data_IF_722183525593
#
_entry.id   IF_722183525593
#
_cell.length_a   1.000
_cell.length_b   1.000
_cell.length_c   1.000
_cell.angle_alpha   90.00
_cell.angle_beta   90.00
_cell.angle_gamma   90.00
#
_symmetry.space_group_name_H-M   'P 1'
#
loop_
_entity.id
_entity.type
_entity.pdbx_description
1 polymer ?
#
# COMPACT_ATOMS: atom_id res chain seq x y z
N UNK A 1 -29.38 -15.14 -22.26
CA UNK A 1 -28.81 -14.03 -22.61
C UNK A 1 -27.52 -14.25 -22.50
N UNK A 2 -26.78 -14.48 -23.89
CA UNK A 2 -25.17 -14.41 -23.34
C UNK A 2 -24.58 -12.97 -23.30
N UNK A 3 -24.71 -12.90 -22.25
CA UNK A 3 -24.00 -11.47 -21.80
C UNK A 3 -22.31 -11.62 -22.27
N UNK A 4 -21.94 -10.64 -23.07
CA UNK A 4 -20.93 -10.59 -23.43
C UNK A 4 -19.71 -10.42 -22.74
N UNK A 5 -18.30 -11.16 -22.58
CA UNK A 5 -17.84 -11.17 -21.43
C UNK A 5 -16.92 -9.94 -20.98
N UNK A 6 -16.83 -8.92 -21.84
CA UNK A 6 -15.93 -7.48 -22.31
C UNK A 6 -17.08 -6.07 -22.02
N UNK A 7 -18.01 -6.33 -22.31
CA UNK A 7 -18.84 -5.03 -22.29
C UNK A 7 -19.10 -4.86 -20.81
N UNK A 8 -19.43 -5.45 -19.84
CA UNK A 8 -19.56 -5.07 -18.81
C UNK A 8 -18.37 -4.61 -18.04
N UNK A 9 -16.90 -5.16 -18.07
CA UNK A 9 -15.64 -4.76 -17.69
C UNK A 9 -15.57 -3.34 -18.39
N UNK A 10 -15.57 -2.59 -19.05
CA UNK A 10 -15.34 -1.59 -19.88
C UNK A 10 -16.46 -0.70 -19.00
N UNK A 11 -17.63 -0.48 -18.73
CA UNK A 11 -18.51 -0.37 -17.69
C UNK A 11 -18.26 -0.12 -16.64
N UNK A 12 -17.67 -1.19 -15.96
CA UNK A 12 -17.04 -0.91 -14.69
C UNK A 12 -15.99 -0.20 -14.58
N UNK A 13 -14.75 -0.22 -15.28
CA UNK A 13 -13.69 0.31 -15.72
C UNK A 13 -14.23 1.81 -15.61
N UNK A 14 -15.02 2.26 -16.31
CA UNK A 14 -15.62 3.79 -16.14
C UNK A 14 -16.24 4.38 -15.43
N UNK A 15 -17.08 3.94 -14.57
CA UNK A 15 -17.66 3.98 -13.12
C UNK A 15 -16.40 4.25 -12.41
N UNK A 16 -15.30 3.17 -12.33
CA UNK A 16 -13.89 3.42 -11.42
C UNK A 16 -13.37 4.76 -12.04
N UNK A 17 -13.07 4.74 -12.67
CA UNK A 17 -12.50 6.31 -13.23
C UNK A 17 -13.28 7.26 -13.27
N UNK A 18 -14.17 7.22 -12.94
CA UNK A 18 -15.21 8.38 -13.01
C UNK A 18 -15.28 8.55 -10.90
N UNK A 19 -15.27 7.59 -10.14
CA UNK A 19 -15.62 7.53 -9.28
C UNK A 19 -13.93 8.69 -8.36
N UNK A 20 -13.02 7.67 -9.21
CA UNK A 20 -11.32 8.35 -9.09
C UNK A 20 -11.56 9.61 -8.68
N UNK A 21 -11.99 10.28 -10.21
CA UNK A 21 -11.99 11.59 -10.69
C UNK A 21 -12.66 12.45 -10.04
N UNK A 22 -14.33 12.11 -9.19
CA UNK A 22 -15.06 12.75 -9.02
C UNK A 22 -14.41 12.89 -6.81
N UNK A 23 -14.01 11.72 -6.31
CA UNK A 23 -14.57 11.40 -5.12
C UNK A 23 -12.87 11.73 -4.49
N UNK A 24 -12.37 12.59 -4.10
CA UNK A 24 -11.29 13.33 -3.50
C UNK A 24 -10.92 12.14 -2.53
N UNK A 25 -11.51 11.86 -1.90
CA UNK A 25 -11.24 10.42 -0.51
C UNK A 25 -11.23 8.95 -0.95
N UNK A 26 -11.09 8.95 -2.70
CA UNK A 26 -11.54 7.81 -3.28
C UNK A 26 -10.66 6.82 -2.91
N UNK A 27 -9.64 7.41 -2.31
CA UNK A 27 -8.06 6.11 -1.67
C UNK A 27 -8.29 5.59 -0.43
N UNK A 28 -8.88 6.34 0.26
CA UNK A 28 -9.38 6.11 1.65
C UNK A 28 -10.79 5.16 1.96
N UNK A 29 -10.91 4.68 1.03
CA UNK A 29 -12.28 3.79 0.96
C UNK A 29 -11.38 2.89 0.11
N UNK A 30 -10.79 2.44 -0.79
CA UNK A 30 -9.58 1.16 -1.36
C UNK A 30 -8.79 0.85 0.19
N UNK A 31 -8.43 1.55 0.74
CA UNK A 31 -7.88 1.22 2.06
C UNK A 31 -8.27 0.30 3.07
N UNK A 32 -9.33 1.36 3.26
CA UNK A 32 -10.55 0.56 4.25
C UNK A 32 -11.69 -0.71 3.45
N UNK A 33 -11.59 -1.02 2.38
CA UNK A 33 -11.96 -2.05 1.83
C UNK A 33 -10.65 -3.18 2.03
N UNK A 34 -9.44 -2.67 1.78
CA UNK A 34 -8.27 -3.40 1.92
C UNK A 34 -8.47 -3.81 2.74
N UNK A 35 -7.69 -3.30 3.73
CA UNK A 35 -7.32 -3.40 5.29
C UNK A 35 -8.36 -3.83 6.20
N UNK A 36 -9.58 -3.11 6.21
CA UNK A 36 -10.83 -3.66 6.87
C UNK A 36 -11.94 -3.88 6.83
N UNK A 37 -12.07 -4.70 5.20
CA UNK A 37 -13.29 -5.01 4.81
C UNK A 37 -13.09 -6.94 5.46
N UNK A 38 -13.40 -7.01 6.23
CA UNK A 38 -13.14 -8.67 6.87
C UNK A 38 -14.45 -9.39 6.29
N UNK A 39 -15.39 -8.83 5.89
CA UNK A 39 -16.33 -9.42 5.55
C UNK A 39 -16.41 -9.76 3.76
N UNK A 40 -15.28 -9.11 3.23
CA UNK A 40 -15.40 -9.24 1.97
C UNK A 40 -14.83 -10.37 1.51
N UNK A 41 -15.06 -11.31 0.21
CA UNK A 41 -13.96 -12.07 -0.35
C UNK A 41 -12.29 -11.12 -0.47
N UNK A 42 -11.44 -12.16 -0.29
CA UNK A 42 -10.09 -11.97 -0.43
C UNK A 42 -9.40 -11.38 -1.20
N UNK A 43 -9.87 -11.48 -2.86
CA UNK A 43 -9.94 -11.24 -3.91
C UNK A 43 -10.45 -9.63 -4.29
N UNK A 44 -11.82 -9.66 -3.58
CA UNK A 44 -11.80 -8.03 -3.76
C UNK A 44 -10.98 -7.36 -2.63
N UNK A 45 -10.75 -7.16 -1.86
CA UNK A 45 -9.79 -6.99 -0.96
C UNK A 45 -8.70 -6.48 -1.38
N UNK A 46 -7.71 -7.61 -2.23
CA UNK A 46 -6.72 -7.80 -3.08
C UNK A 46 -7.14 -7.06 -4.02
N UNK A 47 -8.06 -6.86 -5.03
CA UNK A 47 -8.25 -5.78 -6.08
C UNK A 47 -8.46 -4.14 -5.92
N UNK A 48 -9.03 -3.99 -4.59
CA UNK A 48 -9.07 -2.48 -4.04
C UNK A 48 -7.79 -2.05 -3.55
N UNK A 49 -6.74 -3.24 -3.03
CA UNK A 49 -5.30 -2.66 -2.58
C UNK A 49 -4.40 -2.51 -3.88
N UNK A 50 -4.68 -3.35 -4.73
CA UNK A 50 -4.13 -3.13 -6.11
C UNK A 50 -4.73 -1.85 -7.26
N UNK A 51 -5.81 -1.49 -7.04
CA UNK A 51 -6.37 0.04 -7.45
C UNK A 51 -5.58 0.71 -6.80
N UNK A 52 -5.36 0.79 -5.32
CA UNK A 52 -4.72 2.24 -4.46
C UNK A 52 -3.57 2.02 -5.44
N UNK A 53 -2.14 0.69 -4.93
CA UNK A 53 -1.16 0.75 -5.40
C UNK A 53 -0.90 1.90 -6.82
N UNK A 54 -1.99 1.25 -7.71
CA UNK A 54 -1.65 1.67 -8.94
C UNK A 54 -2.45 3.34 -9.38
N UNK A 55 -3.47 3.62 -8.40
CA UNK A 55 -4.06 5.46 -8.75
C UNK A 55 -3.07 6.24 -7.31
N UNK A 56 -2.61 6.39 -6.23
CA UNK A 56 -1.96 6.88 -5.64
C UNK A 56 -0.81 7.81 -6.09
N UNK A 57 -0.23 6.84 -6.35
CA UNK A 57 1.56 7.78 -7.54
C UNK A 57 1.09 8.83 -7.85
N UNK A 58 -0.01 8.17 -8.93
CA UNK A 58 -0.44 9.72 -10.15
C UNK A 58 -1.10 10.59 -9.51
N UNK A 59 -1.65 10.52 -8.21
CA UNK A 59 -2.07 11.75 -7.61
C UNK A 59 -1.84 12.37 -6.55
N UNK A 60 -0.55 12.04 -6.19
CA UNK A 60 0.26 11.65 -4.62
C UNK A 60 0.31 13.55 -4.82
N UNK A 61 0.60 14.26 -5.68
CA UNK A 61 0.75 15.56 -5.57
C UNK A 61 -0.45 16.21 -5.20
N UNK A 62 -1.55 16.16 -5.49
CA UNK A 62 -3.00 16.59 -5.04
C UNK A 62 -3.22 16.15 -3.98
N UNK A 63 -2.99 15.32 -3.54
CA UNK A 63 -3.45 14.06 -2.26
C UNK A 63 -3.48 15.58 -1.44
N UNK A 64 -4.38 15.18 0.04
CA UNK A 64 -5.00 15.98 0.96
C UNK A 64 -3.91 15.49 1.79
N UNK A 65 -2.68 15.93 2.48
CA UNK A 65 -2.60 15.29 3.20
C UNK A 65 -2.99 14.22 4.81
N UNK A 66 -3.63 15.24 4.93
CA UNK A 66 -4.84 13.92 5.51
C UNK A 66 -5.14 12.71 5.64
N UNK A 67 -5.48 12.49 4.25
CA UNK A 67 -6.01 11.53 3.55
C UNK A 67 -4.90 10.56 3.35
N UNK A 68 -3.41 10.98 3.08
CA UNK A 68 -2.17 10.50 2.95
C UNK A 68 -1.78 9.84 4.51
N UNK A 69 -2.17 10.30 5.37
CA UNK A 69 -1.41 9.65 6.76
C UNK A 69 -3.06 8.79 7.71
N UNK A 70 -4.16 9.16 7.07
CA UNK A 70 -5.02 8.14 7.16
C UNK A 70 -4.69 7.06 6.29
N UNK A 71 -4.07 6.71 5.22
CA UNK A 71 -3.75 5.59 4.18
C UNK A 71 -3.11 4.95 5.08
N UNK A 72 -1.39 5.58 5.05
CA UNK A 72 -0.43 5.08 6.06
C UNK A 72 -1.04 4.44 7.21
N UNK A 73 -1.77 5.37 8.29
CA UNK A 73 -2.42 4.34 9.75
C UNK A 73 -3.06 3.00 9.48
N UNK A 74 -4.03 3.19 8.00
CA UNK A 74 -4.29 2.18 7.89
C UNK A 74 -3.92 1.14 7.00
N UNK A 75 -2.84 1.58 6.76
CA UNK A 75 -1.91 0.30 5.95
C UNK A 75 -0.94 -0.40 6.79
N UNK A 76 -0.41 0.36 7.56
CA UNK A 76 0.57 -0.42 8.56
C UNK A 76 0.17 -1.58 9.54
N UNK A 77 -0.84 -1.82 9.94
CA UNK A 77 -1.34 -3.13 10.47
C UNK A 77 -1.67 -4.17 9.57
N UNK A 78 -1.96 -3.68 8.03
CA UNK A 78 -2.09 -5.19 7.35
C UNK A 78 -0.42 -5.69 6.33
N UNK A 79 0.33 -5.21 6.93
CA UNK A 79 1.33 -5.72 6.97
C UNK A 79 1.99 -6.77 7.33
N UNK A 80 1.29 -6.69 9.17
CA UNK A 80 0.82 -8.20 10.20
C UNK A 80 -0.09 -9.04 9.61
N UNK A 81 -0.87 -9.14 8.52
CA UNK A 81 -1.78 -9.38 8.59
C UNK A 81 -1.75 -11.27 7.82
N UNK A 82 -2.87 -12.30 8.26
CA UNK A 82 -2.77 -13.27 8.37
C UNK A 82 -2.49 -13.78 7.21
N UNK A 83 -3.35 -13.20 6.01
CA UNK A 83 -3.12 -13.84 4.97
C UNK A 83 -2.23 -13.15 4.06
N UNK A 84 -1.58 -14.03 3.81
CA UNK A 84 0.05 -13.72 2.70
C UNK A 84 -0.18 -12.60 1.81
N UNK A 85 -1.38 -12.87 0.72
CA UNK A 85 -1.42 -12.07 0.18
C UNK A 85 -2.43 -10.77 0.27
N UNK A 86 -2.50 -10.62 1.67
CA UNK A 86 -2.80 -9.17 2.09
C UNK A 86 -1.37 -8.62 2.57
N UNK A 87 -0.76 -9.45 3.35
CA UNK A 87 0.79 -8.38 3.11
C UNK A 87 1.26 -8.06 2.10
N UNK A 88 1.70 -9.03 1.18
CA UNK A 88 2.26 -9.04 -0.13
C UNK A 88 1.61 -7.69 -1.03
N UNK A 89 0.66 -7.01 -0.72
CA UNK A 89 -0.29 -6.31 -1.35
C UNK A 89 0.31 -4.80 -0.46
N UNK A 90 0.12 -5.08 0.75
CA UNK A 90 0.35 -3.87 1.71
C UNK A 90 1.47 -3.44 1.42
N UNK A 91 2.63 -4.10 1.82
CA UNK A 91 3.99 -3.76 1.26
C UNK A 91 4.87 -3.23 -0.15
N UNK A 92 3.23 -3.57 -0.96
CA UNK A 92 3.43 -3.10 -2.48
C UNK A 92 3.02 -1.66 -2.33
N UNK A 93 1.82 -0.97 -1.47
CA UNK A 93 1.59 0.04 -1.68
C UNK A 93 2.15 0.57 -0.84
N UNK A 94 3.22 0.20 0.10
CA UNK A 94 4.08 1.24 1.20
C UNK A 94 5.12 1.28 0.53
N UNK A 95 5.55 0.52 -0.48
CA UNK A 95 6.64 0.74 -1.47
C UNK A 95 6.68 1.51 -2.01
N UNK A 96 5.09 2.09 -2.97
CA UNK A 96 4.58 2.57 -3.43
C UNK A 96 4.14 4.18 -3.51
N UNK A 97 3.93 4.16 -1.94
CA UNK A 97 3.97 5.22 -1.28
C UNK A 97 5.45 6.09 -0.92
N UNK A 98 6.18 5.19 -0.49
CA UNK A 98 7.82 5.21 -0.20
C UNK A 98 8.82 6.07 -1.06
N UNK A 99 8.33 5.33 -2.50
CA UNK A 99 8.68 6.16 -3.73
C UNK A 99 8.04 7.26 -4.26
N UNK A 100 7.14 7.86 -3.47
CA UNK A 100 6.32 9.47 -3.84
C UNK A 100 6.80 10.26 -2.79
N UNK A 101 6.99 10.26 -1.32
CA UNK A 101 7.75 10.99 -0.51
C UNK A 101 9.54 10.38 -0.23
N UNK A 102 9.96 9.44 -0.27
CA UNK A 102 10.50 8.71 0.55
C UNK A 102 10.88 7.92 1.91
N UNK A 103 11.75 7.42 2.06
CA UNK A 103 11.26 6.43 3.60
C UNK A 103 11.46 7.61 4.57
N UNK A 104 12.23 8.74 4.99
CA UNK A 104 12.28 9.70 5.69
C UNK A 104 10.96 10.62 6.21
N UNK A 105 9.90 10.49 4.87
CA UNK A 105 8.79 10.59 5.30
C UNK A 105 7.51 10.02 6.37
N UNK A 106 8.25 8.74 6.44
CA UNK A 106 7.22 7.74 7.21
C UNK A 106 8.06 6.77 7.72
N UNK A 107 8.61 7.64 8.77
CA UNK A 107 9.16 7.03 10.08
C UNK A 107 8.36 5.48 10.78
N UNK A 108 7.41 6.02 11.09
CA UNK A 108 6.32 4.73 11.72
C UNK A 108 6.32 3.59 10.54
N UNK A 109 6.63 3.64 9.38
CA UNK A 109 6.91 2.60 8.53
C UNK A 109 8.05 1.91 8.49
N UNK A 110 9.12 2.45 9.61
CA UNK A 110 10.63 2.30 9.61
C UNK A 110 10.63 1.38 10.89
N UNK A 111 9.82 1.98 11.87
CA UNK A 111 9.99 1.52 13.23
C UNK A 111 9.05 0.14 13.07
N UNK A 112 7.65 0.40 12.53
CA UNK A 112 6.77 -0.93 12.05
C UNK A 112 8.04 -1.91 11.42
N UNK A 113 8.58 -1.95 10.57
CA UNK A 113 9.49 -3.08 10.16
C UNK A 113 10.08 -3.32 10.99
N UNK A 114 11.25 -2.36 11.86
CA UNK A 114 11.83 -3.13 12.56
C UNK A 114 11.41 -4.27 14.43
N UNK A 115 9.95 -3.00 14.36
CA UNK A 115 9.16 -4.47 15.36
C UNK A 115 8.71 -5.47 14.80
N UNK A 116 7.96 -5.84 13.83
CA UNK A 116 8.35 -6.81 13.06
C UNK A 116 9.25 -8.09 12.71
N UNK A 117 10.04 -7.59 12.30
CA UNK A 117 11.67 -8.18 12.05
C UNK A 117 12.40 -8.89 13.80
N UNK A 118 11.71 -8.32 14.81
CA UNK A 118 11.88 -8.34 16.16
C UNK A 118 10.80 -8.79 16.78
N UNK A 119 9.78 -9.31 16.58
CA UNK A 119 8.93 -9.97 16.85
C UNK A 119 9.01 -11.30 16.90
N UNK A 120 8.21 -11.98 17.34
CA UNK A 120 8.00 -13.62 17.58
C UNK A 120 6.83 -14.26 16.46
N UNK A 121 6.20 -12.81 16.16
CA UNK A 121 4.79 -13.40 15.48
C UNK A 121 5.30 -13.75 13.61
N UNK A 122 5.18 -14.87 13.29
CA UNK A 122 5.38 -15.39 12.01
C UNK A 122 5.05 -14.02 10.49
N UNK A 123 3.68 -13.83 10.74
CA UNK A 123 3.01 -12.88 10.03
C UNK A 123 3.52 -11.67 9.91
N UNK A 124 3.98 -10.79 11.15
CA UNK A 124 4.68 -9.70 11.19
C UNK A 124 5.97 -10.05 10.71
N UNK A 125 6.79 -11.21 10.76
CA UNK A 125 8.13 -11.03 10.62
C UNK A 125 8.03 -11.04 8.80
N UNK A 126 7.26 -12.21 8.16
CA UNK A 126 7.32 -11.89 6.92
C UNK A 126 6.99 -11.22 6.34
N UNK A 127 6.03 -10.27 6.95
CA UNK A 127 5.81 -8.26 6.61
C UNK A 127 6.55 -8.14 6.22
N UNK A 128 7.39 -8.04 7.14
CA UNK A 128 8.36 -6.55 7.63
C UNK A 128 9.36 -6.78 6.60
N UNK A 129 9.73 -8.83 6.60
CA UNK A 129 10.48 -8.88 5.63
C UNK A 129 10.32 -8.74 3.59
N UNK A 130 9.21 -9.05 3.55
CA UNK A 130 8.42 -8.47 2.03
C UNK A 130 8.30 -7.02 2.26
N UNK A 131 7.98 -6.26 2.96
CA UNK A 131 8.46 -4.71 2.76
C UNK A 131 9.41 -4.07 2.94
N UNK A 132 10.48 -4.54 3.65
CA UNK A 132 11.89 -4.39 3.63
C UNK A 132 12.63 -4.54 2.20
N UNK A 133 12.37 -6.17 1.87
CA UNK A 133 12.82 -6.43 0.30
C UNK A 133 12.56 -5.37 -0.84
N UNK A 134 10.95 -5.20 -0.51
CA UNK A 134 10.71 -4.55 -1.38
C UNK A 134 11.40 -2.66 -1.91
N UNK A 135 11.64 -2.46 -0.49
CA UNK A 135 11.85 -0.82 -0.54
C UNK A 135 12.96 -0.90 -0.81
N UNK A 136 14.21 -2.32 -0.74
CA UNK A 136 15.39 -2.29 -1.32
C UNK A 136 15.37 -2.82 -2.82
N UNK A 137 14.67 -3.26 -3.25
CA UNK A 137 14.63 -3.65 -4.91
C UNK A 137 13.68 -2.36 -5.20
N UNK A 138 12.83 -1.76 -4.87
CA UNK A 138 12.44 -0.13 -5.57
C UNK A 138 13.34 0.43 -5.49
N UNK A 139 14.05 1.30 -4.39
CA UNK A 139 14.31 2.39 -4.04
C UNK A 139 15.95 2.23 -3.20
N UNK A 140 16.65 1.91 -4.01
CA UNK A 140 17.86 1.41 -3.37
C UNK A 140 18.87 2.99 -2.84
N UNK A 141 18.47 3.72 -4.06
CA UNK A 141 19.28 4.98 -3.90
C UNK A 141 18.75 5.51 -2.48
N UNK A 142 17.22 5.79 -1.60
CA UNK A 142 17.26 6.18 -0.53
C UNK A 142 17.58 5.21 0.55
N UNK A 143 17.43 3.93 0.32
CA UNK A 143 18.37 3.34 1.35
C UNK A 143 19.70 3.53 1.56
N UNK A 144 20.66 3.99 0.42
CA UNK A 144 22.21 4.39 0.82
C UNK A 144 22.85 5.48 1.70
N UNK A 145 21.48 6.71 1.52
CA UNK A 145 21.48 7.58 2.16
C UNK A 145 22.02 7.53 3.74
N UNK A 146 22.70 6.81 4.35
CA UNK A 146 22.85 6.72 5.34
C UNK A 146 24.04 5.68 5.91
N UNK A 147 25.43 5.73 4.52
CA UNK A 147 26.34 5.09 5.49
C UNK A 147 27.76 6.36 5.24
N UNK A 148 27.56 7.37 5.99
CA UNK A 148 28.52 8.99 6.04
C UNK A 148 29.33 7.90 7.23
N UNK A 149 30.30 7.28 7.55
CA UNK A 149 31.66 6.55 8.27
C UNK A 149 31.57 8.51 9.05
N UNK A 150 31.46 7.95 10.40
CA UNK A 150 32.46 9.29 11.13
C UNK A 150 33.81 9.98 10.58
N UNK A 151 34.07 10.22 9.92
CA UNK A 151 35.16 10.83 10.06
C UNK A 151 35.93 10.82 10.96
N UNK A 152 37.05 10.18 11.05
CA UNK A 152 38.36 9.97 12.31
C UNK A 152 39.40 11.14 12.24
#
# INVERSE_FOLDING_TARGET
EYQQPGANQAQIIQKLDYCKNTLPDFSNYLIIIFSQGHSLAIEVRQSAGLLLKNDLPKRFSSLDPNFLIFIKQTLLPALGHPERVIRRTASSIASGIVGCEGISNWPELSSGIYHGLTGSDKNNIDGALDALKKLIEDHVREMDASVALPSG
#
